data_IF_372541784783
#
_entry.id   IF_372541784783
#
_cell.length_a   1.000
_cell.length_b   1.000
_cell.length_c   1.000
_cell.angle_alpha   90.00
_cell.angle_beta   90.00
_cell.angle_gamma   90.00
#
_symmetry.space_group_name_H-M   'P 1'
#
loop_
_entity.id
_entity.type
_entity.pdbx_description
1 polymer ?
#
# COMPACT_ATOMS: atom_id res chain seq x y z
N UNK A 1 -8.31 17.17 16.23
CA UNK A 1 -9.04 16.67 15.40
C UNK A 1 -7.97 16.88 13.83
N UNK A 2 -7.95 17.94 13.44
CA UNK A 2 -7.04 18.37 12.12
C UNK A 2 -5.90 17.34 11.71
N UNK A 3 -5.06 16.87 12.70
CA UNK A 3 -3.62 16.18 12.20
C UNK A 3 -4.10 14.72 11.74
N UNK A 4 -5.15 14.29 12.59
CA UNK A 4 -5.76 12.72 12.56
C UNK A 4 -6.35 12.60 11.42
N UNK A 5 -6.55 12.86 10.62
CA UNK A 5 -7.20 13.04 9.06
C UNK A 5 -5.96 13.35 7.79
N UNK A 6 -4.97 14.35 8.02
CA UNK A 6 -4.52 13.63 7.27
C UNK A 6 -3.26 12.66 7.44
N UNK A 7 -2.66 12.39 8.70
CA UNK A 7 -2.16 10.97 8.91
C UNK A 7 -3.22 9.83 8.30
N UNK A 8 -4.29 9.65 8.58
CA UNK A 8 -5.19 9.03 7.71
C UNK A 8 -5.39 8.88 6.19
N UNK A 9 -4.63 9.86 5.49
CA UNK A 9 -5.06 9.88 4.10
C UNK A 9 -3.50 9.60 3.52
N UNK A 10 -2.55 9.96 4.94
CA UNK A 10 -1.06 9.32 4.02
C UNK A 10 -1.00 8.10 4.05
N UNK A 11 -1.39 7.68 5.34
CA UNK A 11 -1.45 5.79 5.60
C UNK A 11 -2.32 5.46 4.53
N UNK A 12 -3.51 5.92 3.89
CA UNK A 12 -4.21 4.91 2.93
C UNK A 12 -3.22 5.41 1.82
N UNK A 13 -3.00 6.21 1.38
CA UNK A 13 -2.12 6.43 0.14
C UNK A 13 -0.41 5.28 0.38
N UNK A 14 -0.09 5.01 1.56
CA UNK A 14 0.82 3.79 1.81
C UNK A 14 0.28 2.46 1.43
N UNK A 15 -0.79 2.44 1.80
CA UNK A 15 -1.54 0.75 1.75
C UNK A 15 -2.06 0.69 0.32
N UNK A 16 -2.78 1.64 -0.11
CA UNK A 16 -2.97 1.31 -1.71
C UNK A 16 -1.84 1.17 -2.53
N UNK A 17 -0.87 2.26 -2.73
CA UNK A 17 0.65 1.75 -3.02
C UNK A 17 1.04 0.12 -2.60
N UNK A 18 0.77 -0.19 -1.48
CA UNK A 18 1.62 -1.49 -1.29
C UNK A 18 0.51 -2.46 -2.06
N UNK A 19 -0.64 -2.21 -1.73
CA UNK A 19 -1.63 -3.46 -3.06
C UNK A 19 -1.42 -3.54 -4.29
N UNK A 20 -1.05 -2.53 -5.04
CA UNK A 20 -0.92 -2.85 -6.52
C UNK A 20 -0.11 -3.84 -6.96
N UNK A 21 1.22 -4.01 -6.12
CA UNK A 21 2.29 -5.22 -6.96
C UNK A 21 2.04 -6.32 -6.10
N UNK A 22 0.85 -6.56 -5.39
CA UNK A 22 0.63 -7.56 -5.08
C UNK A 22 -0.49 -8.32 -5.58
N UNK A 23 -1.49 -7.04 -5.82
CA UNK A 23 -2.22 -7.56 -6.76
C UNK A 23 -1.75 -7.99 -8.22
N UNK A 24 -1.13 -7.32 -8.44
CA UNK A 24 -0.48 -6.99 -10.26
C UNK A 24 0.58 -8.93 -9.96
N UNK A 25 1.06 -9.39 -8.76
CA UNK A 25 1.65 -10.17 -8.95
C UNK A 25 0.97 -11.76 -8.96
N UNK A 26 -0.57 -11.69 -7.84
CA UNK A 26 -1.58 -12.75 -8.21
C UNK A 26 -1.81 -12.79 -9.36
N UNK A 27 -2.28 -11.85 -10.39
CA UNK A 27 -2.70 -11.86 -11.74
C UNK A 27 -1.45 -12.30 -12.37
N UNK A 28 -0.48 -12.22 -12.54
CA UNK A 28 0.91 -12.91 -13.30
C UNK A 28 1.16 -14.10 -12.78
N UNK A 29 0.58 -14.92 -11.81
CA UNK A 29 0.67 -16.12 -11.11
C UNK A 29 2.21 -15.98 -10.20
N UNK A 30 3.12 -15.07 -10.04
CA UNK A 30 4.18 -15.05 -9.72
C UNK A 30 4.10 -15.14 -7.86
N UNK A 31 5.56 -14.93 -7.49
CA UNK A 31 5.60 -14.85 -6.62
C UNK A 31 5.99 -13.52 -5.67
N UNK A 32 5.57 -13.15 -4.26
CA UNK A 32 6.23 -12.01 -3.79
C UNK A 32 5.84 -12.23 -2.36
N UNK A 33 7.15 -11.54 -1.71
CA UNK A 33 6.83 -11.45 -0.19
C UNK A 33 5.61 -11.10 0.42
N UNK A 34 4.95 -11.79 1.37
CA UNK A 34 4.08 -11.41 2.01
C UNK A 34 4.37 -12.04 3.91
N UNK A 35 3.55 -10.76 4.74
CA UNK A 35 3.76 -11.43 5.53
C UNK A 35 2.84 -12.43 6.17
N UNK A 36 1.74 -13.03 5.36
CA UNK A 36 1.32 -13.96 5.54
C UNK A 36 1.92 -15.26 5.28
N UNK A 37 3.07 -15.64 4.39
CA UNK A 37 3.45 -16.60 4.04
C UNK A 37 4.84 -16.67 3.69
N UNK A 38 5.29 -15.47 4.12
CA UNK A 38 7.12 -15.10 3.78
C UNK A 38 7.06 -14.77 2.26
N UNK A 39 8.48 -15.39 2.07
CA UNK A 39 9.02 -15.89 0.44
C UNK A 39 8.55 -16.23 -0.48
N UNK A 40 7.49 -17.65 0.15
CA UNK A 40 6.38 -18.75 -0.36
C UNK A 40 5.48 -18.14 -0.80
N UNK A 41 5.69 -16.69 -0.80
CA UNK A 41 4.05 -16.25 -0.89
C UNK A 41 3.70 -16.28 -2.39
N UNK A 42 2.77 -17.08 -3.16
CA UNK A 42 2.44 -17.43 -4.86
C UNK A 42 1.23 -16.54 -4.40
N UNK A 43 0.06 -16.87 -6.46
CA UNK A 43 -1.18 -16.05 -6.00
C UNK A 43 -1.76 -15.75 -4.91
N UNK A 44 -2.67 -16.80 -4.32
CA UNK A 44 -3.36 -16.81 -3.08
C UNK A 44 -2.93 -15.71 -2.17
N UNK A 45 -1.76 -15.54 -1.33
CA UNK A 45 -1.48 -15.10 -0.46
C UNK A 45 -0.90 -13.62 -0.73
N UNK A 46 -1.05 -13.57 -1.78
CA UNK A 46 -0.45 -12.29 -2.57
C UNK A 46 -1.55 -11.71 -2.83
N UNK A 47 -2.81 -12.34 -3.65
CA UNK A 47 -4.59 -11.79 -3.60
C UNK A 47 -4.92 -11.08 -2.55
N UNK A 48 -4.84 -11.57 -1.34
CA UNK A 48 -5.65 -11.58 -0.01
C UNK A 48 -4.92 -10.59 0.35
N UNK A 49 -3.40 -10.33 0.62
CA UNK A 49 -2.46 -9.36 0.92
C UNK A 49 -2.81 -7.68 0.45
N UNK A 50 -2.63 -7.68 -1.09
CA UNK A 50 -2.85 -6.69 -1.81
C UNK A 50 -4.32 -6.28 -1.38
N UNK A 51 -5.48 -7.31 -1.39
CA UNK A 51 -7.09 -6.78 -1.10
C UNK A 51 -7.04 -6.40 -0.36
N UNK A 52 -6.64 -6.86 1.09
CA UNK A 52 -6.50 -6.14 2.59
C UNK A 52 -6.08 -4.77 2.35
N UNK A 53 -4.99 -4.45 1.84
CA UNK A 53 -4.13 -3.35 1.67
C UNK A 53 -5.12 -2.40 0.79
N UNK A 54 -5.56 -2.51 0.03
CA UNK A 54 -6.43 -1.90 -1.00
C UNK A 54 -7.85 -0.98 0.15
N UNK A 55 -8.49 -2.20 0.40
CA UNK A 55 -9.47 -2.48 1.26
C UNK A 55 -9.11 -1.15 2.62
N UNK A 56 -8.24 -1.45 3.54
CA UNK A 56 -8.11 -1.02 4.04
C UNK A 56 -7.28 0.94 4.14
N UNK A 57 -6.93 1.11 2.70
CA UNK A 57 -6.60 2.22 2.00
C UNK A 57 -7.87 3.16 1.59
N UNK A 58 -8.93 2.44 0.93
CA UNK A 58 -10.02 2.99 1.03
C UNK A 58 -10.91 3.36 2.01
N UNK A 59 -10.95 2.65 3.20
CA UNK A 59 -11.57 2.37 4.38
C UNK A 59 -10.89 3.90 4.92
N UNK A 60 -9.95 4.29 5.10
CA UNK A 60 -9.24 5.33 5.76
C UNK A 60 -9.82 6.25 5.04
N UNK A 61 -9.17 6.25 3.88
CA UNK A 61 -10.09 7.62 2.81
C UNK A 61 -11.34 8.02 3.26
N UNK A 62 -12.40 7.13 3.67
CA UNK A 62 -13.57 6.92 3.66
C UNK A 62 -14.02 7.95 5.26
N UNK A 63 -12.78 7.18 5.92
CA UNK A 63 -13.30 7.78 6.94
C UNK A 63 -12.70 9.51 7.42
N UNK A 64 -11.29 9.86 6.39
CA UNK A 64 -10.96 10.58 6.55
C UNK A 64 -11.47 12.16 5.85
N UNK A 65 -12.88 11.74 4.88
CA UNK A 65 -13.42 12.40 4.24
C UNK A 65 -14.45 13.15 4.75
N UNK A 66 -14.96 13.14 6.07
CA UNK A 66 -15.78 13.30 7.34
C UNK A 66 -15.60 14.39 7.28
N UNK A 67 -14.60 15.37 7.53
CA UNK A 67 -14.50 16.86 7.38
C UNK A 67 -14.18 17.77 6.51
N UNK A 68 -14.63 18.82 7.50
CA UNK A 68 -14.71 20.17 6.50
C UNK A 68 -13.88 20.75 5.80
N UNK A 69 -12.54 20.00 5.72
CA UNK A 69 -11.46 20.80 5.32
C UNK A 69 -11.42 20.65 3.70
N UNK A 70 -10.13 21.41 3.25
CA UNK A 70 -9.75 21.23 1.54
C UNK A 70 -9.76 19.73 1.27
N UNK A 71 -10.45 18.90 0.27
CA UNK A 71 -9.73 17.95 -0.20
C UNK A 71 -8.33 17.68 -0.80
N UNK A 72 -7.85 19.03 -1.44
CA UNK A 72 -6.49 19.55 -1.95
C UNK A 72 -5.53 18.38 -0.70
N UNK A 73 -5.86 18.89 0.33
CA UNK A 73 -4.38 18.95 1.67
C UNK A 73 -4.81 17.04 1.69
N UNK A 74 -5.62 16.78 1.71
CA UNK A 74 -6.22 15.14 1.60
C UNK A 74 -5.17 13.96 0.54
N UNK A 75 -5.63 15.12 -0.78
CA UNK A 75 -5.33 14.12 -1.84
C UNK A 75 -4.11 14.15 -1.86
N UNK A 76 -2.95 15.43 -1.45
CA UNK A 76 -1.56 15.98 -1.22
C UNK A 76 -1.25 14.67 0.01
N UNK A 77 -1.44 14.56 1.02
CA UNK A 77 -0.96 13.70 1.81
C UNK A 77 -0.90 12.60 1.60
N UNK A 78 -2.11 11.48 0.64
CA UNK A 78 -2.27 10.88 0.09
C UNK A 78 -1.41 10.15 -0.99
N UNK A 79 -1.11 11.43 -2.07
CA UNK A 79 -0.22 10.92 -3.36
C UNK A 79 1.35 11.23 -2.20
N UNK A 80 1.61 11.53 -1.31
CA UNK A 80 2.69 11.84 -0.68
C UNK A 80 3.04 10.09 -0.17
N UNK A 81 2.10 9.97 0.56
CA UNK A 81 1.57 8.23 1.20
C UNK A 81 2.41 7.27 0.13
N UNK A 82 1.63 7.40 -0.66
CA UNK A 82 2.06 6.41 -2.21
C UNK A 82 3.47 6.32 -2.50
N UNK A 83 3.54 7.47 -2.80
CA UNK A 83 5.10 8.20 -3.13
C UNK A 83 6.17 7.31 -2.16
N UNK A 84 5.89 7.82 -1.21
CA UNK A 84 6.59 7.15 0.03
C UNK A 84 7.14 5.81 0.00
N UNK A 85 5.88 5.04 0.13
CA UNK A 85 5.96 3.47 0.02
C UNK A 85 6.56 2.72 -1.56
N UNK A 86 6.35 3.74 -2.55
CA UNK A 86 6.83 3.36 -4.18
C UNK A 86 8.23 3.54 -3.73
N UNK A 87 8.74 4.53 -3.28
CA UNK A 87 10.44 5.04 -3.15
C UNK A 87 11.13 3.91 -2.37
N UNK A 88 9.97 3.44 -1.15
CA UNK A 88 10.56 2.35 -0.43
C UNK A 88 10.72 1.07 -1.18
N UNK A 89 9.58 0.89 -1.46
CA UNK A 89 9.73 -0.41 -2.65
C UNK A 89 10.82 -0.63 -3.15
N UNK A 90 11.06 0.53 -4.43
CA UNK A 90 12.33 0.28 -5.00
C UNK A 90 13.63 0.18 -4.36
N UNK A 91 13.49 0.79 -3.21
CA UNK A 91 15.20 0.73 -3.19
C UNK A 91 15.33 -0.95 -2.18
N UNK A 92 14.11 -0.99 -1.26
CA UNK A 92 13.91 -2.35 -0.83
C UNK A 92 14.24 -3.65 -1.42
N UNK A 93 13.87 -3.62 -3.47
CA UNK A 93 14.33 -4.50 -3.67
C UNK A 93 16.00 -4.28 -4.49
N UNK A 94 15.89 -3.17 -4.92
CA UNK A 94 17.44 -3.04 -4.86
C UNK A 94 18.71 -3.04 -3.77
N UNK A 95 18.05 -2.98 -3.17
CA UNK A 95 19.38 -2.79 -2.09
C UNK A 95 19.34 -4.56 -0.91
N UNK A 96 18.39 -4.69 -1.21
CA UNK A 96 17.44 -5.59 0.22
C UNK A 96 17.27 -7.08 -0.69
N UNK A 97 16.73 -6.89 -2.09
CA UNK A 97 16.64 -8.27 -2.67
C UNK A 97 15.48 -8.83 -1.88
N UNK A 98 14.29 -8.32 -1.46
CA UNK A 98 13.12 -8.92 -0.93
C UNK A 98 12.65 -10.26 -1.79
N UNK A 99 12.60 -9.94 -3.16
CA UNK A 99 11.88 -11.06 -3.69
C UNK A 99 12.95 -11.81 -4.80
N UNK A 100 13.79 -11.86 -4.61
CA UNK A 100 14.87 -12.05 -5.43
C UNK A 100 15.12 -13.68 -5.12
N UNK A 101 14.94 -14.85 -5.53
CA UNK A 101 14.89 -16.24 -5.68
C UNK A 101 16.33 -16.72 -5.45
N UNK A 102 17.68 -16.11 -6.00
CA UNK A 102 18.84 -16.54 -5.75
C UNK A 102 19.51 -16.88 -4.57
#
# INVERSE_FOLDING_TARGET
>A
MRKKNIIGAYSAGVLSANSLPHLATAVAGQRMMTPLRGRRSGRWPNLVWGGMNLAGGLALVARSHRAEQPWARHLIAYAAGGATFLAWAVFAEAVLKFNDER
#
